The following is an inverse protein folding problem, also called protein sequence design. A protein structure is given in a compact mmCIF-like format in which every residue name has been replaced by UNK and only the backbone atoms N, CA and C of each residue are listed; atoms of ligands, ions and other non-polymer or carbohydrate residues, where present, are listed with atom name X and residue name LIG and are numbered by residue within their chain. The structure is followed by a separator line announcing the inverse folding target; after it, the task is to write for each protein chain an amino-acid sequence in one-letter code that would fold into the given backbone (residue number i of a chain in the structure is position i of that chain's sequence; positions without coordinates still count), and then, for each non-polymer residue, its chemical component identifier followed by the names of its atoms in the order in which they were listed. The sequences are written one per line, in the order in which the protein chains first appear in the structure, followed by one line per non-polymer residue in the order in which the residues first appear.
data_IF_486150904012
#
_entry.id   IF_486150904012
#
_cell.length_a   1.000
_cell.length_b   1.000
_cell.length_c   1.000
_cell.angle_alpha   90.00
_cell.angle_beta   90.00
_cell.angle_gamma   90.00
#
_symmetry.space_group_name_H-M   'P 1'
#
loop_
_entity.id
_entity.type
_entity.pdbx_description
1 polymer ?
#
# COMPACT_ATOMS: atom_id res chain seq x y z
N UNK A 1 0.78 12.08 -5.18
CA UNK A 1 -0.05 11.29 -4.89
C UNK A 1 -0.49 10.18 -3.64
N UNK A 2 0.87 9.81 -4.09
CA UNK A 2 1.31 8.93 -2.21
C UNK A 2 1.42 9.32 -0.95
N UNK A 3 1.56 10.73 -0.61
CA UNK A 3 2.08 11.43 0.55
C UNK A 3 0.13 11.83 0.74
N UNK A 4 -0.51 12.05 -0.12
CA UNK A 4 -1.87 12.35 0.12
C UNK A 4 -3.11 11.12 0.17
N UNK A 5 -2.72 9.95 -0.07
CA UNK A 5 -3.28 8.72 -0.59
C UNK A 5 -2.97 7.81 1.56
N UNK A 6 -1.47 7.99 1.59
CA UNK A 6 -1.14 7.76 3.41
C UNK A 6 -1.91 8.34 4.42
N UNK A 7 -1.72 10.24 4.19
CA UNK A 7 -3.20 10.97 4.85
C UNK A 7 -4.49 10.82 5.01
N UNK A 8 -4.97 10.08 4.20
CA UNK A 8 -5.91 9.54 3.92
C UNK A 8 -6.44 8.41 4.56
N UNK A 9 -5.15 7.94 5.29
CA UNK A 9 -5.30 6.43 6.11
C UNK A 9 -5.59 4.93 5.13
N UNK A 10 -5.06 5.58 4.22
CA UNK A 10 -4.59 4.09 3.42
C UNK A 10 -3.37 3.65 3.59
N UNK A 11 -3.79 2.41 3.63
CA UNK A 11 -2.03 1.17 4.43
C UNK A 11 -1.02 0.87 3.78
N UNK A 12 -1.53 1.53 1.94
CA UNK A 12 -0.64 1.22 0.80
C UNK A 12 -1.01 1.64 -0.06
N UNK A 13 0.19 2.81 -0.89
CA UNK A 13 0.13 3.10 -2.29
C UNK A 13 1.05 2.82 -3.10
N UNK A 14 0.55 2.92 -4.39
CA UNK A 14 1.79 3.02 -5.93
C UNK A 14 1.08 3.43 -6.88
N UNK A 15 1.87 5.01 -6.69
CA UNK A 15 1.70 6.04 -7.71
C UNK A 15 3.30 6.51 -8.11
N UNK A 16 3.60 5.93 -9.46
CA UNK A 16 4.25 6.97 -10.32
C UNK A 16 4.07 7.21 -11.31
N UNK A 17 4.98 8.41 -12.03
CA UNK A 17 4.35 8.40 -13.66
C UNK A 17 4.54 7.48 -14.93
N UNK A 18 5.37 6.62 -14.55
CA UNK A 18 5.63 5.40 -15.35
C UNK A 18 5.00 4.07 -14.98
N UNK A 19 4.30 4.09 -14.09
CA UNK A 19 3.59 3.01 -13.38
C UNK A 19 2.64 2.05 -14.06
N UNK A 20 3.03 0.70 -14.84
CA UNK A 20 2.65 -0.44 -15.58
C UNK A 20 2.49 -1.03 -14.43
N UNK A 21 0.88 -0.70 -14.08
CA UNK A 21 0.24 -1.30 -12.50
C UNK A 21 0.36 -3.05 -12.23
N UNK A 22 0.71 -3.68 -13.18
CA UNK A 22 0.89 -4.60 -13.17
C UNK A 22 2.19 -5.89 -12.53
N UNK A 23 3.50 -4.55 -12.69
CA UNK A 23 4.81 -5.55 -12.47
C UNK A 23 5.14 -5.45 -10.85
N UNK A 24 4.47 -4.69 -9.49
CA UNK A 24 4.36 -4.46 -8.47
C UNK A 24 3.53 -5.17 -7.96
N UNK A 25 2.05 -5.58 -8.54
CA UNK A 25 1.44 -5.90 -7.77
C UNK A 25 1.20 -6.71 -6.79
N UNK A 26 1.93 -7.79 -6.67
CA UNK A 26 1.94 -9.15 -5.73
C UNK A 26 2.92 -8.42 -4.58
N UNK A 27 3.76 -7.83 -4.86
CA UNK A 27 4.64 -7.30 -3.64
C UNK A 27 4.25 -5.92 -2.98
N UNK A 28 3.46 -5.20 -3.50
CA UNK A 28 2.37 -4.12 -3.34
C UNK A 28 1.37 -5.15 -2.20
N UNK A 29 0.80 -5.81 -2.89
CA UNK A 29 -0.53 -6.59 -1.72
C UNK A 29 0.34 -7.67 -0.31
N UNK A 30 1.66 -8.27 -0.40
CA UNK A 30 2.07 -8.79 0.63
C UNK A 30 2.58 -7.60 1.31
N UNK A 31 2.99 -6.57 1.26
CA UNK A 31 2.89 -5.66 2.17
C UNK A 31 1.93 -4.79 2.33
N UNK A 32 0.57 -4.79 1.65
CA UNK A 32 -0.58 -4.41 2.55
C UNK A 32 -1.23 -5.06 3.38
N UNK A 33 -1.02 -6.86 3.36
CA UNK A 33 -1.40 -7.68 3.90
C UNK A 33 -0.36 -7.57 5.52
N UNK A 34 0.62 -7.55 5.36
CA UNK A 34 1.41 -7.88 6.66
C UNK A 34 0.82 -6.20 7.36
N UNK A 35 0.90 -4.97 6.49
CA UNK A 35 0.28 -4.02 7.47
C UNK A 35 -1.29 -3.77 7.91
N UNK A 36 -2.08 -4.92 7.87
CA UNK A 36 -3.01 -4.71 7.68
C UNK A 36 -2.86 -6.27 9.07
N UNK A 37 -2.35 -7.28 8.86
CA UNK A 37 -2.24 -7.78 9.87
C UNK A 37 -1.66 -7.52 11.30
N UNK A 38 -0.31 -6.39 10.96
CA UNK A 38 -0.12 -5.49 11.91
C UNK A 38 -1.22 -4.86 13.01
N UNK A 39 -2.27 -3.46 12.09
CA UNK A 39 -3.06 -3.28 13.15
C UNK A 39 -4.17 -3.85 13.46
N UNK A 40 -4.43 -5.23 13.21
CA UNK A 40 -5.12 -6.59 13.91
C UNK A 40 -4.46 -6.25 15.14
N UNK A 41 -3.42 -7.20 14.89
CA UNK A 41 -2.91 -7.21 15.80
C UNK A 41 -2.05 -6.09 17.43
N UNK A 42 -2.23 -4.98 16.90
CA UNK A 42 -1.51 -4.25 17.92
C UNK A 42 -3.41 -3.27 18.78
N UNK A 43 -4.21 -3.92 18.09
CA UNK A 43 -5.78 -3.41 18.66
C UNK A 43 -6.32 -4.00 19.58
#
# INVERSE_FOLDING_TARGET
MEKIAFAKGFLMVSSSPLTRSSYHAGDDFARLRAARDTQLTVS
#
